data_IF_491744288470
#
_entry.id   IF_491744288470
#
_cell.length_a   1.000
_cell.length_b   1.000
_cell.length_c   1.000
_cell.angle_alpha   90.00
_cell.angle_beta   90.00
_cell.angle_gamma   90.00
#
_symmetry.space_group_name_H-M   'P 1'
#
loop_
_entity.id
_entity.type
_entity.pdbx_description
1 polymer ?
#
# COMPACT_ATOMS: atom_id res chain seq x y z
N UNK A 1 8.82 -4.69 17.09
CA UNK A 1 8.24 -4.35 17.59
C UNK A 1 7.53 -3.32 16.60
N UNK A 2 6.20 -3.49 16.22
CA UNK A 2 5.34 -3.23 15.07
C UNK A 2 4.61 -1.35 15.46
N UNK A 3 5.01 -0.56 15.48
CA UNK A 3 4.58 0.96 15.80
C UNK A 3 4.21 1.98 14.66
N UNK A 4 3.55 3.50 15.17
CA UNK A 4 3.73 4.47 14.39
C UNK A 4 5.17 5.25 14.30
N UNK A 5 5.46 5.47 13.25
CA UNK A 5 6.70 6.34 13.42
C UNK A 5 7.01 7.98 13.75
N UNK A 6 5.93 8.66 13.17
CA UNK A 6 5.46 10.24 12.97
C UNK A 6 4.06 10.88 13.03
N UNK A 7 4.18 11.76 12.99
CA UNK A 7 2.76 12.42 12.84
C UNK A 7 2.26 12.13 14.47
N UNK A 8 0.64 12.62 13.75
CA UNK A 8 -0.22 12.64 15.36
C UNK A 8 -0.27 11.95 15.99
N UNK A 9 0.10 10.50 15.75
CA UNK A 9 -0.47 9.14 16.43
C UNK A 9 1.32 8.63 16.95
N UNK A 10 2.42 9.26 16.05
CA UNK A 10 3.77 8.46 16.74
C UNK A 10 4.02 8.21 18.04
N UNK A 11 4.53 6.43 18.01
CA UNK A 11 4.95 6.42 19.41
C UNK A 11 3.68 5.33 19.54
N UNK A 12 2.65 4.92 18.91
CA UNK A 12 1.85 4.65 19.15
C UNK A 12 1.90 2.71 18.60
N UNK A 13 1.85 1.96 19.75
CA UNK A 13 2.26 0.91 19.41
C UNK A 13 1.39 -0.26 18.62
N UNK A 14 1.43 -1.07 17.53
CA UNK A 14 0.38 -1.51 17.11
C UNK A 14 0.42 -3.43 17.09
N UNK A 15 -0.75 -3.97 16.94
CA UNK A 15 -0.43 -5.42 16.82
C UNK A 15 -0.25 -6.21 15.87
N UNK A 16 0.18 -6.82 15.86
CA UNK A 16 1.39 -8.13 14.85
C UNK A 16 0.10 -9.15 14.97
N UNK A 17 -0.41 -9.78 13.28
CA UNK A 17 -1.45 -10.83 12.96
C UNK A 17 -0.46 -11.67 13.91
N UNK A 18 -1.44 -13.00 14.37
CA UNK A 18 -0.77 -14.15 14.85
C UNK A 18 -0.10 -14.64 13.40
N UNK A 19 1.07 -15.53 13.74
CA UNK A 19 1.64 -16.35 12.57
C UNK A 19 2.70 -16.07 11.48
N UNK A 20 3.26 -16.73 10.75
CA UNK A 20 4.44 -16.37 9.95
C UNK A 20 4.16 -15.63 8.57
N UNK A 21 2.61 -15.73 8.72
CA UNK A 21 2.48 -15.28 7.15
C UNK A 21 2.47 -13.93 6.46
N UNK A 22 2.69 -13.40 7.52
CA UNK A 22 2.47 -11.79 6.89
C UNK A 22 3.32 -11.30 8.19
N UNK A 23 5.52 -10.83 7.41
CA UNK A 23 5.95 -9.64 8.52
C UNK A 23 5.36 -8.90 8.09
N UNK A 24 5.32 -7.91 9.03
CA UNK A 24 5.03 -6.47 8.78
C UNK A 24 5.94 -5.76 8.27
N UNK A 25 5.52 -4.42 7.48
CA UNK A 25 6.68 -3.77 6.58
C UNK A 25 7.66 -3.06 8.25
N UNK A 26 9.26 -3.31 8.10
CA UNK A 26 9.74 -3.35 8.87
C UNK A 26 10.31 -1.74 9.34
N UNK A 27 10.23 -1.33 10.88
CA UNK A 27 10.25 0.57 11.29
C UNK A 27 11.15 1.33 10.14
N UNK A 28 12.60 0.35 10.06
CA UNK A 28 13.47 1.26 8.94
C UNK A 28 13.07 1.20 7.35
N UNK A 29 12.07 0.03 6.82
CA UNK A 29 11.78 0.10 5.66
C UNK A 29 10.73 1.25 5.39
N UNK A 30 10.07 1.20 6.45
CA UNK A 30 9.29 1.96 6.92
C UNK A 30 9.28 3.67 6.82
N UNK A 31 10.29 4.09 7.58
CA UNK A 31 11.16 5.09 7.67
C UNK A 31 11.04 5.76 6.40
N UNK A 32 12.30 4.31 5.53
CA UNK A 32 12.84 4.91 4.25
C UNK A 32 11.98 5.08 3.25
N UNK A 33 10.25 4.89 3.41
CA UNK A 33 9.47 4.48 2.51
C UNK A 33 8.84 6.49 2.97
N UNK A 34 8.58 6.60 3.45
CA UNK A 34 8.13 7.66 4.10
C UNK A 34 8.93 9.20 4.04
N UNK A 35 10.25 8.86 4.28
CA UNK A 35 11.48 9.56 3.63
C UNK A 35 11.47 10.18 2.54
N UNK A 36 10.68 9.22 1.42
CA UNK A 36 10.94 9.32 -0.13
C UNK A 36 9.28 9.76 -0.57
N UNK A 37 8.45 8.89 -0.10
CA UNK A 37 7.27 9.92 -0.11
C UNK A 37 7.11 11.70 0.08
N UNK A 38 7.73 11.87 1.05
CA UNK A 38 7.60 12.97 2.16
C UNK A 38 6.96 12.82 2.93
N UNK A 39 7.57 13.52 4.40
CA UNK A 39 6.90 13.43 5.84
C UNK A 39 5.58 13.77 6.01
N UNK A 40 4.98 14.85 5.17
CA UNK A 40 4.11 15.00 5.02
C UNK A 40 2.64 14.82 4.01
N UNK A 41 1.70 13.90 4.34
CA UNK A 41 0.50 13.61 3.25
C UNK A 41 -0.39 14.49 3.20
N UNK A 42 -0.80 15.45 4.29
CA UNK A 42 -1.78 16.48 3.96
C UNK A 42 -2.28 16.39 3.15
N UNK A 43 -3.55 16.38 3.01
CA UNK A 43 -4.61 16.45 1.54
C UNK A 43 -4.92 15.45 0.71
N UNK A 44 -3.59 14.13 0.58
CA UNK A 44 -3.68 13.56 0.03
C UNK A 44 -4.43 12.14 0.44
N UNK A 45 -5.14 11.07 -0.79
CA UNK A 45 -6.15 10.27 -1.01
C UNK A 45 -5.14 8.62 -1.22
N UNK A 46 -5.50 8.16 0.10
CA UNK A 46 -4.13 7.08 -0.08
C UNK A 46 -4.94 5.85 -0.14
N UNK A 47 -4.59 4.63 -0.96
CA UNK A 47 -4.88 2.94 -1.03
C UNK A 47 -3.50 2.27 -0.26
N UNK A 48 -3.74 1.45 0.47
CA UNK A 48 -2.89 0.30 1.44
C UNK A 48 -3.63 -1.48 0.81
N UNK A 49 -2.89 -1.44 -0.29
CA UNK A 49 -3.65 -2.73 -0.43
C UNK A 49 -2.79 -4.14 0.21
N UNK A 50 -3.45 -5.18 -0.11
CA UNK A 50 -2.62 -6.04 1.06
C UNK A 50 -2.09 -5.43 2.77
N UNK A 51 -2.66 -4.86 2.95
CA UNK A 51 -2.52 -3.98 4.01
C UNK A 51 -1.82 -4.95 5.29
N UNK A 52 -2.50 -5.85 5.48
CA UNK A 52 -2.19 -6.94 6.48
C UNK A 52 -2.20 -5.91 7.75
N UNK A 53 -1.77 -5.43 8.84
CA UNK A 53 -1.76 -5.19 9.97
C UNK A 53 -2.35 -3.30 10.02
N UNK A 54 -2.27 -3.52 8.64
CA UNK A 54 -2.66 -1.76 8.68
C UNK A 54 -1.49 -1.02 8.80
N UNK A 55 0.02 -1.54 8.68
CA UNK A 55 0.94 -0.40 9.84
C UNK A 55 1.41 0.65 8.38
N UNK A 56 1.24 0.24 7.19
CA UNK A 56 1.49 1.78 6.52
C UNK A 56 0.09 2.30 6.25
N UNK A 57 -1.17 2.39 6.18
CA UNK A 57 -2.29 3.15 6.44
C UNK A 57 -2.57 4.05 7.76
N UNK A 58 -2.11 3.13 8.68
CA UNK A 58 -2.12 3.86 9.96
C UNK A 58 -1.35 5.08 10.26
N UNK A 59 0.22 4.78 9.49
CA UNK A 59 1.54 5.69 9.31
C UNK A 59 0.73 7.04 8.43
N UNK A 60 -0.10 6.80 7.04
CA UNK A 60 -0.40 7.71 6.41
C UNK A 60 -1.19 8.26 7.75
N UNK A 61 -2.38 7.92 8.06
CA UNK A 61 -3.74 8.92 8.82
C UNK A 61 -2.58 9.46 9.85
N UNK A 62 -1.74 8.76 10.33
CA UNK A 62 -1.00 9.70 11.30
C UNK A 62 -0.02 10.72 11.05
N UNK A 63 0.33 11.01 9.15
CA UNK A 63 0.49 12.17 8.84
C UNK A 63 0.02 12.74 8.11
N UNK A 64 -1.66 12.85 8.36
CA UNK A 64 -2.70 13.73 8.19
C UNK A 64 -3.04 13.43 6.36
N UNK A 65 -2.78 12.29 5.79
CA UNK A 65 -4.09 11.86 4.45
C UNK A 65 -4.87 12.74 5.08
N UNK A 66 -5.52 12.65 4.04
CA UNK A 66 -6.95 12.95 4.18
C UNK A 66 -8.11 11.90 4.04
N UNK A 67 -7.52 10.64 3.13
CA UNK A 67 -8.41 9.38 3.23
C UNK A 67 -7.55 8.48 2.90
N UNK A 68 -8.06 7.69 3.75
CA UNK A 68 -7.40 6.33 3.58
C UNK A 68 -7.73 4.82 3.96
N UNK A 69 -7.40 4.15 2.34
CA UNK A 69 -8.09 2.97 2.52
C UNK A 69 -7.65 2.17 2.75
N UNK A 70 -7.61 1.11 3.84
CA UNK A 70 -6.67 -0.19 4.54
C UNK A 70 -7.89 -1.45 3.49
N UNK A 71 -7.01 -2.24 2.50
CA UNK A 71 -7.75 -3.18 1.63
C UNK A 71 -6.89 -4.15 2.15
N UNK A 72 -7.85 -5.01 2.97
CA UNK A 72 -7.09 -6.49 3.05
C UNK A 72 -8.32 -7.93 3.15
N UNK A 73 -7.76 -8.95 2.73
CA UNK A 73 -8.98 -9.79 2.37
C UNK A 73 -8.50 -11.07 3.46
N UNK A 74 -7.26 -11.05 3.65
CA UNK A 74 -7.15 -12.07 4.77
C UNK A 74 -7.72 -12.10 5.96
N UNK A 75 -7.80 -13.17 6.56
CA UNK A 75 -8.84 -13.48 7.66
C UNK A 75 -8.30 -13.75 8.95
N UNK A 76 -6.70 -13.65 8.35
CA UNK A 76 -6.21 -14.04 9.94
C UNK A 76 -5.20 -12.31 10.61
N UNK A 77 -5.32 -11.36 9.48
CA UNK A 77 -4.87 -9.83 9.41
C UNK A 77 -6.52 -9.08 9.91
N UNK A 78 -7.26 -9.10 9.64
CA UNK A 78 -8.70 -8.77 9.74
C UNK A 78 -8.65 -8.33 11.06
N UNK A 79 -8.24 -9.05 12.36
CA UNK A 79 -8.29 -8.79 14.39
C UNK A 79 -7.76 -7.63 14.58
N UNK A 80 -6.15 -8.16 13.45
CA UNK A 80 -5.14 -7.04 13.70
C UNK A 80 -4.93 -5.78 13.26
N UNK A 81 -5.88 -5.67 11.81
CA UNK A 81 -5.94 -4.68 11.24
C UNK A 81 -7.01 -3.81 12.26
N UNK A 82 -8.27 -4.04 12.64
CA UNK A 82 -9.45 -3.68 13.25
C UNK A 82 -9.21 -2.75 15.24
N UNK A 83 -8.21 -4.00 15.25
CA UNK A 83 -7.70 -3.26 16.93
C UNK A 83 -6.87 -2.45 16.28
N UNK A 84 -5.54 -2.50 15.87
CA UNK A 84 -4.35 -1.13 15.56
C UNK A 84 -5.40 0.33 14.71
N UNK A 85 -6.56 0.24 14.39
CA UNK A 85 -7.03 1.38 13.78
C UNK A 85 -8.16 1.71 15.42
N UNK A 86 -8.85 1.24 16.29
CA UNK A 86 -9.14 1.25 17.41
C UNK A 86 -8.13 2.17 18.30
N UNK A 87 -6.63 1.36 18.71
CA UNK A 87 -5.52 2.27 18.62
C UNK A 87 -5.81 3.85 18.63
N UNK A 88 -6.04 4.09 16.98
CA UNK A 88 -5.88 5.51 17.13
C UNK A 88 -7.16 6.25 16.87
N UNK A 89 -8.10 5.67 17.38
CA UNK A 89 -9.32 6.02 17.86
C UNK A 89 -10.30 5.87 16.83
N UNK A 90 -10.03 5.29 15.76
CA UNK A 90 -11.23 4.86 14.25
C UNK A 90 -11.42 6.12 13.94
N UNK A 91 -9.89 6.90 13.51
CA UNK A 91 -9.88 7.86 12.17
C UNK A 91 -11.15 8.17 11.15
N UNK A 92 -12.20 9.48 11.13
CA UNK A 92 -12.66 9.05 9.87
C UNK A 92 -12.57 8.91 8.84
N UNK A 93 -11.21 9.42 8.74
CA UNK A 93 -10.00 9.49 7.11
C UNK A 93 -10.09 7.88 6.60
N UNK A 94 -9.68 6.92 8.15
CA UNK A 94 -9.79 5.46 7.82
C UNK A 94 -10.91 4.96 7.63
N UNK A 95 -10.80 4.22 6.27
CA UNK A 95 -11.66 3.25 5.36
C UNK A 95 -11.06 1.79 5.70
N UNK A 96 -11.75 0.93 6.37
CA UNK A 96 -11.71 -0.21 6.54
C UNK A 96 -12.21 -1.43 5.17
N UNK A 97 -11.56 -1.53 4.37
CA UNK A 97 -11.75 -2.92 3.34
C UNK A 97 -11.69 -4.68 3.74
N UNK A 98 -12.32 -5.20 4.60
CA UNK A 98 -12.62 -6.14 4.23
C UNK A 98 -12.84 -7.28 3.16
N UNK A 99 -12.39 -7.15 2.40
CA UNK A 99 -12.67 -7.78 0.81
C UNK A 99 -10.96 -7.66 -0.18
N UNK A 100 -11.65 -8.31 -1.04
CA UNK A 100 -10.31 -8.45 -2.31
C UNK A 100 -10.48 -7.26 -2.94
N UNK A 101 -9.33 -6.81 -2.98
CA UNK A 101 -8.76 -4.97 -3.75
C UNK A 101 -9.77 -5.27 -5.38
N UNK A 102 -10.19 -6.54 -5.97
CA UNK A 102 -10.55 -6.42 -6.83
C UNK A 102 -12.16 -6.31 -7.09
N UNK A 103 -12.25 -6.42 -5.68
CA UNK A 103 -13.99 -5.52 -5.68
C UNK A 103 -14.22 -3.85 -4.92
N UNK A 104 -12.88 -3.50 -4.88
CA UNK A 104 -12.07 -2.36 -3.72
C UNK A 104 -11.94 -1.04 -4.76
N UNK A 105 -10.93 -1.51 -5.43
CA UNK A 105 -10.43 -0.46 -6.16
C UNK A 105 -11.13 0.02 -7.25
N UNK A 106 -12.01 -1.03 -7.78
CA UNK A 106 -12.78 -0.32 -9.13
C UNK A 106 -14.01 1.12 -8.69
N UNK A 107 -13.80 0.72 -7.64
CA UNK A 107 -15.26 2.03 -6.78
C UNK A 107 -14.10 3.45 -6.35
N UNK A 108 -12.83 3.02 -6.07
CA UNK A 108 -11.92 4.07 -6.03
C UNK A 108 -11.13 4.85 -7.24
N UNK A 109 -11.24 6.43 -7.30
CA UNK A 109 -10.20 6.56 -8.23
C UNK A 109 -9.95 8.41 -7.90
N UNK A 110 -9.54 8.91 -8.10
CA UNK A 110 -8.51 10.03 -7.92
C UNK A 110 -7.56 10.10 -7.03
N UNK A 111 -6.87 8.32 -6.72
CA UNK A 111 -5.76 8.41 -5.92
C UNK A 111 -4.66 8.98 -5.87
N UNK A 112 -4.09 9.78 -5.07
CA UNK A 112 -2.87 10.20 -5.06
C UNK A 112 -1.73 9.61 -4.88
N UNK A 113 -2.15 8.05 -4.10
CA UNK A 113 -0.84 7.42 -3.77
C UNK A 113 -1.74 5.70 -3.96
N UNK A 114 -1.19 4.87 -3.88
CA UNK A 114 -1.13 3.18 -3.74
C UNK A 114 0.02 2.62 -3.21
N UNK A 115 -0.31 1.88 -2.09
CA UNK A 115 0.47 1.35 -1.79
C UNK A 115 0.32 -0.37 -1.72
N UNK A 116 0.86 -1.15 -2.27
CA UNK A 116 0.63 -2.53 -2.26
C UNK A 116 1.72 -3.20 -1.84
N UNK A 117 1.70 -4.47 -0.58
CA UNK A 117 2.52 -5.07 -0.23
C UNK A 117 1.89 -6.93 -0.57
N UNK A 118 1.78 -7.21 -2.00
CA UNK A 118 1.40 -8.46 -2.08
C UNK A 118 2.34 -9.85 -1.52
N UNK A 119 1.26 -10.80 -1.23
CA UNK A 119 2.03 -12.13 -1.12
C UNK A 119 3.20 -12.84 -2.53
N UNK A 120 4.71 -12.62 -1.49
CA UNK A 120 5.27 -13.28 -1.98
C UNK A 120 5.07 -13.78 -3.89
N UNK A 121 4.65 -15.04 -3.16
CA UNK A 121 3.98 -16.23 -4.15
C UNK A 121 3.24 -16.01 -5.27
N UNK A 122 2.36 -14.46 -5.58
CA UNK A 122 1.96 -13.88 -6.36
C UNK A 122 3.04 -14.18 -7.99
N UNK A 123 4.04 -13.37 -7.15
CA UNK A 123 4.77 -13.07 -8.61
C UNK A 123 5.12 -14.14 -9.27
N UNK A 124 5.27 -15.36 -8.68
CA UNK A 124 5.64 -16.32 -9.28
C UNK A 124 4.69 -17.33 -9.73
N UNK A 125 3.58 -17.56 -8.78
CA UNK A 125 2.58 -18.83 -9.48
C UNK A 125 1.30 -18.26 -9.39
N UNK A 126 1.11 -16.74 -9.07
CA UNK A 126 -0.20 -16.45 -9.87
C UNK A 126 0.20 -14.90 -10.21
N UNK A 127 0.65 -14.71 -11.47
CA UNK A 127 1.21 -13.51 -11.83
C UNK A 127 0.01 -12.76 -12.79
N UNK A 128 -1.00 -13.19 -13.15
CA UNK A 128 -2.37 -12.70 -13.36
C UNK A 128 -3.33 -11.78 -12.39
N UNK A 129 -2.97 -12.16 -11.17
CA UNK A 129 -3.52 -11.41 -10.02
C UNK A 129 -2.95 -10.03 -9.80
N UNK A 130 -1.23 -10.68 -9.83
CA UNK A 130 -0.64 -9.40 -9.32
C UNK A 130 -0.82 -7.95 -10.98
N UNK A 131 -0.68 -9.03 -12.31
CA UNK A 131 -1.14 -8.10 -12.92
C UNK A 131 -2.41 -6.93 -13.24
N UNK A 132 -3.57 -7.65 -12.62
CA UNK A 132 -4.63 -7.30 -12.09
C UNK A 132 -4.87 -6.22 -11.37
N UNK A 133 -3.50 -6.24 -10.47
CA UNK A 133 -3.44 -5.34 -9.42
C UNK A 133 -3.03 -4.42 -9.76
N UNK A 134 -1.75 -4.17 -11.10
CA UNK A 134 -1.77 -2.89 -11.55
C UNK A 134 -2.33 -2.34 -12.35
N UNK A 135 -3.48 -3.19 -13.12
CA UNK A 135 -4.16 -2.36 -14.26
C UNK A 135 -5.57 -1.93 -13.66
N UNK A 136 -5.65 -2.50 -12.10
CA UNK A 136 -6.94 -1.80 -11.41
C UNK A 136 -6.39 -0.39 -10.44
N UNK A 137 -5.20 -0.38 -10.33
CA UNK A 137 -4.58 0.45 -9.28
C UNK A 137 -4.11 1.43 -10.65
N UNK A 138 -3.47 1.56 -11.63
CA UNK A 138 -3.59 2.51 -12.82
C UNK A 138 -4.81 3.04 -12.68
N UNK A 139 -6.12 2.74 -13.29
CA UNK A 139 -7.59 2.99 -13.60
C UNK A 139 -8.09 3.63 -11.68
N UNK A 140 -7.67 3.58 -10.80
CA UNK A 140 -7.76 3.98 -9.54
C UNK A 140 -6.69 5.32 -9.25
N UNK A 141 -5.53 5.83 -10.25
CA UNK A 141 -4.77 6.59 -9.69
C UNK A 141 -5.35 8.16 -10.46
N UNK A 142 -5.15 9.07 -9.28
CA UNK A 142 -4.85 10.34 -10.70
C UNK A 142 -3.84 10.30 -11.97
N UNK A 143 -4.05 11.34 -12.65
CA UNK A 143 -2.71 11.80 -13.59
C UNK A 143 -1.79 12.18 -12.51
N UNK A 144 -0.46 11.43 -13.10
CA UNK A 144 0.84 11.40 -11.88
C UNK A 144 0.63 11.25 -10.27
N UNK A 145 -0.63 10.01 -10.48
CA UNK A 145 -0.90 9.30 -8.90
C UNK A 145 0.26 8.76 -9.32
N UNK A 146 0.86 7.61 -8.17
CA UNK A 146 1.83 6.65 -7.80
C UNK A 146 1.63 5.20 -7.34
N UNK A 147 1.82 4.19 -7.62
CA UNK A 147 1.75 2.91 -7.04
C UNK A 147 2.63 2.67 -6.93
N UNK A 148 3.05 2.60 -5.55
CA UNK A 148 4.65 1.31 -4.72
C UNK A 148 3.85 0.41 -4.37
N UNK A 149 5.01 -0.83 -4.91
CA UNK A 149 4.82 -2.00 -5.30
C UNK A 149 5.63 -2.67 -4.62
N UNK A 150 5.73 -3.70 -3.47
CA UNK A 150 6.73 -4.16 -3.28
C UNK A 150 6.91 -5.84 -3.34
N UNK A 151 7.90 -5.77 -3.77
CA UNK A 151 8.56 -7.50 -4.02
C UNK A 151 9.72 -7.69 -3.48
N UNK A 152 10.09 -9.17 -3.66
CA UNK A 152 11.49 -9.89 -3.08
C UNK A 152 12.03 -9.96 -4.35
N UNK A 153 13.90 -10.23 -3.81
CA UNK A 153 14.93 -9.85 -4.72
C UNK A 153 14.97 -11.59 -5.38
N UNK A 154 14.72 -11.61 -6.77
CA UNK A 154 14.93 -12.78 -7.60
C UNK A 154 13.61 -12.52 -8.41
N UNK A 155 12.73 -11.81 -7.74
CA UNK A 155 11.39 -11.73 -8.64
C UNK A 155 11.44 -10.58 -9.65
N UNK A 156 10.37 -10.29 -10.61
CA UNK A 156 10.58 -8.84 -11.31
C UNK A 156 8.95 -8.71 -11.68
N UNK A 157 8.73 -7.48 -11.35
CA UNK A 157 7.19 -7.26 -11.92
C UNK A 157 6.59 -7.88 -13.55
N UNK A 158 5.48 -7.85 -13.42
CA UNK A 158 4.98 -8.42 -14.95
C UNK A 158 4.63 -7.40 -15.66
N UNK A 159 4.86 -7.86 -16.67
CA UNK A 159 4.73 -6.45 -17.98
C UNK A 159 3.35 -5.42 -17.15
N UNK A 160 4.23 -4.23 -17.26
CA UNK A 160 3.57 -2.75 -17.07
C UNK A 160 2.17 -2.59 -17.74
N UNK A 161 1.24 -2.68 -17.76
CA UNK A 161 -0.19 -2.12 -18.64
C UNK A 161 0.22 -0.63 -18.93
N UNK A 162 -0.01 -0.40 -20.35
CA UNK A 162 -0.21 0.85 -20.98
C UNK A 162 -0.20 2.11 -19.62
N UNK A 163 0.08 3.04 -19.90
CA UNK A 163 -0.27 4.58 -18.62
C UNK A 163 0.64 4.38 -17.28
N UNK A 164 1.09 3.21 -16.97
CA UNK A 164 2.19 3.25 -16.06
C UNK A 164 3.72 2.85 -16.53
N UNK A 165 4.59 3.71 -15.39
CA UNK A 165 5.77 3.83 -15.72
C UNK A 165 6.04 3.44 -14.61
N UNK A 166 7.58 2.89 -14.86
CA UNK A 166 8.34 2.54 -13.43
C UNK A 166 9.53 4.06 -13.56
N UNK A 167 9.25 4.92 -12.38
CA UNK A 167 10.27 6.04 -12.39
C UNK A 167 11.34 5.74 -11.71
N UNK A 168 11.05 5.09 -10.46
CA UNK A 168 12.40 4.36 -9.65
C UNK A 168 12.11 3.31 -8.78
N UNK A 169 13.02 2.81 -8.22
CA UNK A 169 12.76 1.26 -7.52
C UNK A 169 13.72 1.39 -6.48
N UNK A 170 13.81 0.85 -5.27
CA UNK A 170 14.60 1.09 -4.30
C UNK A 170 14.90 -0.40 -3.11
N UNK A 171 15.90 -1.11 -2.96
CA UNK A 171 16.33 -1.90 -2.68
C UNK A 171 16.63 -1.68 -1.23
N UNK A 172 15.83 -2.85 -0.56
CA UNK A 172 16.04 -3.15 1.00
C UNK A 172 16.17 -4.41 1.35
N UNK A 173 17.24 -4.79 1.64
CA UNK A 173 18.14 -5.98 2.04
C UNK A 173 17.20 -7.30 1.51
N UNK A 174 16.54 -7.99 1.17
CA UNK A 174 15.47 -8.98 0.41
C UNK A 174 14.25 -9.14 -0.36
N UNK A 175 14.32 -7.27 -0.09
CA UNK A 175 12.65 -6.35 -0.71
C UNK A 175 13.38 -5.76 -1.50
N UNK A 176 12.36 -5.21 -2.82
CA UNK A 176 12.51 -4.16 -3.11
C UNK A 176 11.20 -3.37 -3.45
N UNK A 177 11.18 -2.26 -3.34
CA UNK A 177 9.99 -1.25 -3.95
C UNK A 177 10.06 -0.62 -4.95
N UNK A 178 9.57 -0.71 -5.87
CA UNK A 178 9.03 0.04 -7.35
C UNK A 178 7.99 0.97 -6.92
N UNK A 179 8.67 1.74 -7.37
CA UNK A 179 7.39 3.69 -7.60
C UNK A 179 7.06 3.24 -9.13
N UNK A 180 5.60 3.32 -9.37
CA UNK A 180 5.15 3.51 -10.46
C UNK A 180 4.22 4.55 -11.03
N UNK A 181 4.12 5.51 -11.82
CA UNK A 181 3.37 6.74 -11.73
C UNK A 181 2.85 6.29 -12.51
N UNK A 182 1.47 7.01 -12.74
CA UNK A 182 0.35 6.97 -13.49
C UNK A 182 0.98 7.81 -14.83
N UNK A 183 0.72 7.70 -16.18
CA UNK A 183 1.39 8.65 -17.02
C UNK A 183 -0.36 9.04 -17.90
N UNK A 184 -0.26 10.18 -18.72
CA UNK A 184 -1.29 10.06 -19.87
C UNK A 184 -0.80 9.28 -20.86
N UNK A 185 -1.84 8.06 -21.15
CA UNK A 185 -1.52 7.78 -22.09
C UNK A 185 -1.00 8.39 -23.53
N UNK A 186 -0.20 7.83 -24.55
CA UNK A 186 0.13 8.56 -25.59
C UNK A 186 -1.37 8.26 -26.13
N UNK A 187 -1.79 8.89 -27.18
CA UNK A 187 -3.19 8.90 -27.75
C UNK A 187 -2.30 7.80 -28.95
N UNK A 188 -3.40 6.39 -28.92
CA UNK A 188 -2.94 5.09 -29.93
C UNK A 188 -3.04 6.01 -31.25
N UNK A 189 -1.81 5.73 -31.84
CA UNK A 189 -1.74 6.38 -33.32
C UNK A 189 -2.47 5.56 -33.86
#
# INVERSE_FOLDING_TARGET
MLRIISGRFGGRKLAVPPGLATRPLPDRIKQSLFDWLGQDLSGQRIADVCSGSGSFALEAVSRGAAEVHAIEAGSHAKSALSANAKVLGQPPELHLHFRQFQLVLPQLKGLDLIFADPPFPWYSAEPTILSGLLCLGRDSLRPQGRLLIRGEQGVDLPLLPSGLREDDRRTYGRSWIASLVRVQGLPIA
#
